data_IF_211920746427
#
_entry.id   IF_211920746427
#
_cell.length_a   1.000
_cell.length_b   1.000
_cell.length_c   1.000
_cell.angle_alpha   90.00
_cell.angle_beta   90.00
_cell.angle_gamma   90.00
#
_symmetry.space_group_name_H-M   'P 1'
#
loop_
_entity.id
_entity.type
_entity.pdbx_description
1 polymer ?
#
# COMPACT_ATOMS: atom_id res chain seq x y z
N UNK A 1 17.19 -32.23 -12.63
CA UNK A 1 16.45 -31.16 -13.72
C UNK A 1 17.36 -30.90 -14.97
N UNK A 2 16.71 -31.31 -15.83
CA UNK A 2 17.43 -30.55 -17.53
C UNK A 2 17.54 -29.11 -17.29
N UNK A 3 18.08 -28.38 -17.83
CA UNK A 3 18.83 -27.32 -18.21
C UNK A 3 17.53 -27.02 -18.27
N UNK A 4 16.30 -26.90 -19.42
CA UNK A 4 15.27 -26.79 -20.40
C UNK A 4 14.17 -26.41 -18.76
N UNK A 5 13.60 -27.61 -18.08
CA UNK A 5 13.00 -27.91 -16.99
C UNK A 5 13.02 -26.09 -16.10
N UNK A 6 14.74 -26.13 -15.95
CA UNK A 6 14.71 -24.32 -15.11
C UNK A 6 14.50 -23.36 -15.46
N UNK A 7 14.32 -23.38 -17.30
CA UNK A 7 13.99 -22.01 -18.04
C UNK A 7 12.73 -22.36 -17.91
N UNK A 8 11.96 -22.78 -17.92
CA UNK A 8 10.13 -23.25 -18.16
C UNK A 8 9.95 -22.94 -16.57
N UNK A 9 10.59 -22.60 -15.51
CA UNK A 9 10.07 -22.21 -14.10
C UNK A 9 9.99 -20.41 -14.44
N UNK A 10 10.77 -19.33 -15.21
CA UNK A 10 10.07 -18.08 -15.56
C UNK A 10 9.54 -17.93 -16.62
N UNK A 11 8.58 -16.97 -16.69
CA UNK A 11 7.71 -16.44 -17.60
C UNK A 11 8.04 -14.79 -17.51
N UNK A 12 8.18 -13.72 -18.30
CA UNK A 12 8.34 -12.48 -18.43
C UNK A 12 7.60 -11.85 -19.21
N UNK A 13 6.16 -11.66 -18.70
CA UNK A 13 5.22 -10.53 -19.12
C UNK A 13 5.28 -9.01 -19.17
N UNK A 14 4.43 -8.34 -19.52
CA UNK A 14 4.22 -6.81 -19.53
C UNK A 14 4.19 -6.47 -17.86
N UNK A 15 3.35 -7.30 -17.42
CA UNK A 15 3.64 -6.93 -15.69
C UNK A 15 5.18 -7.12 -15.40
N UNK A 16 5.17 -8.19 -15.48
CA UNK A 16 7.20 -8.32 -15.06
C UNK A 16 7.93 -7.36 -15.51
N UNK A 17 7.52 -7.16 -16.57
CA UNK A 17 8.65 -5.59 -16.96
C UNK A 17 8.14 -4.28 -16.06
N UNK A 18 7.16 -4.26 -16.06
CA UNK A 18 6.51 -3.13 -14.84
C UNK A 18 7.12 -3.21 -13.58
N UNK A 19 7.32 -4.15 -12.96
CA UNK A 19 6.99 -4.30 -11.89
C UNK A 19 9.26 -4.67 -11.52
N UNK A 20 9.22 -4.88 -12.53
CA UNK A 20 11.04 -5.16 -12.28
C UNK A 20 11.64 -3.59 -12.47
N UNK A 21 10.68 -2.93 -13.33
CA UNK A 21 11.25 -1.32 -13.44
C UNK A 21 10.90 -0.56 -12.19
N UNK A 22 10.12 -0.62 -11.65
CA UNK A 22 9.28 -0.02 -10.52
C UNK A 22 10.61 -0.57 -8.86
N UNK A 23 10.81 -1.85 -9.19
CA UNK A 23 11.63 -2.18 -7.80
C UNK A 23 13.24 -1.65 -8.24
N UNK A 24 13.88 -1.84 -9.24
CA UNK A 24 14.02 -1.32 -9.68
C UNK A 24 14.99 0.08 -9.49
N UNK A 25 14.14 0.64 -10.02
CA UNK A 25 13.93 2.23 -10.00
C UNK A 25 13.79 2.51 -8.51
N UNK A 26 12.95 2.05 -6.96
CA UNK A 26 13.11 2.48 -5.87
C UNK A 26 14.05 1.89 -5.51
N UNK A 27 13.86 0.31 -5.76
CA UNK A 27 15.73 0.00 -4.76
C UNK A 27 17.01 1.12 -5.39
N UNK A 28 17.08 1.42 -6.22
CA UNK A 28 18.26 2.12 -6.50
C UNK A 28 18.02 3.43 -5.89
N UNK A 29 17.28 3.86 -5.49
CA UNK A 29 16.84 5.22 -5.14
C UNK A 29 17.36 4.91 -3.02
N UNK A 30 16.88 3.87 -2.40
CA UNK A 30 17.29 3.41 -1.56
C UNK A 30 18.41 3.33 -1.26
N UNK A 31 19.15 2.28 -1.74
CA UNK A 31 20.20 2.09 -1.80
C UNK A 31 21.00 3.06 -1.82
N UNK A 32 20.89 4.08 -2.71
CA UNK A 32 21.57 5.30 -2.63
C UNK A 32 21.76 5.86 -1.60
N UNK A 33 20.43 6.33 -1.02
CA UNK A 33 19.87 6.84 0.03
C UNK A 33 20.65 6.13 1.63
N UNK A 34 20.79 4.84 1.35
CA UNK A 34 20.92 4.35 2.43
C UNK A 34 22.55 4.70 2.84
N UNK A 35 23.41 4.39 1.88
CA UNK A 35 25.12 4.76 2.08
C UNK A 35 25.30 5.51 2.78
N UNK A 36 24.50 6.91 2.95
CA UNK A 36 24.73 8.59 3.20
C UNK A 36 23.84 8.19 5.10
N UNK A 37 22.88 7.78 4.88
CA UNK A 37 22.15 7.21 6.18
C UNK A 37 22.81 6.31 7.34
N UNK A 38 23.67 5.25 6.67
CA UNK A 38 23.87 4.33 7.85
C UNK A 38 25.86 4.47 7.94
N UNK A 39 26.59 5.48 7.46
CA UNK A 39 27.06 6.23 7.72
C UNK A 39 27.45 5.87 8.80
N UNK A 40 28.78 5.26 9.56
CA UNK A 40 29.13 4.88 11.15
C UNK A 40 27.92 3.75 11.66
N UNK A 41 27.63 3.32 10.98
CA UNK A 41 26.89 1.67 11.63
C UNK A 41 27.79 0.79 10.95
N UNK A 42 28.30 -0.06 12.24
CA UNK A 42 29.27 -1.06 12.01
C UNK A 42 28.60 -2.01 11.43
N UNK A 43 27.28 -2.17 11.07
CA UNK A 43 26.97 -3.72 10.64
C UNK A 43 26.32 -3.12 9.18
N UNK A 44 26.63 -1.64 8.77
CA UNK A 44 26.33 -1.45 7.55
C UNK A 44 26.65 -2.45 6.16
N UNK A 45 27.42 -3.30 5.91
CA UNK A 45 28.31 -4.14 4.97
C UNK A 45 27.10 -5.12 4.52
N UNK A 46 26.18 -5.94 6.00
CA UNK A 46 25.19 -6.57 6.37
C UNK A 46 24.27 -6.40 5.72
N UNK A 47 23.97 -4.94 5.48
CA UNK A 47 22.59 -4.60 5.67
C UNK A 47 22.50 -4.12 4.00
N UNK A 48 23.58 -3.99 3.87
CA UNK A 48 23.85 -3.30 2.15
C UNK A 48 23.47 -4.90 1.63
N UNK A 49 24.21 -5.91 1.93
CA UNK A 49 24.03 -7.03 1.30
C UNK A 49 22.10 -7.45 1.63
N UNK A 50 21.85 -7.46 2.67
CA UNK A 50 20.42 -7.39 2.60
C UNK A 50 19.53 -6.64 1.89
N UNK A 51 20.18 -5.74 1.43
CA UNK A 51 18.70 -5.05 0.80
C UNK A 51 18.92 -5.18 -0.55
N UNK A 52 20.46 -5.86 -1.15
CA UNK A 52 20.47 -6.44 -2.43
C UNK A 52 20.09 -7.63 -3.09
N UNK A 53 20.21 -8.36 -1.86
CA UNK A 53 19.70 -9.79 -1.77
C UNK A 53 17.85 -9.94 -1.48
N UNK A 54 17.07 -8.90 -1.09
CA UNK A 54 15.84 -8.34 -0.98
C UNK A 54 15.54 -8.37 -2.06
N UNK A 55 16.21 -6.84 -2.94
CA UNK A 55 16.01 -6.69 -4.33
C UNK A 55 15.86 -7.99 -5.39
N UNK A 56 16.37 -8.36 -5.42
CA UNK A 56 16.95 -9.26 -6.20
C UNK A 56 15.59 -10.62 -5.87
N UNK A 57 15.62 -11.38 -5.18
CA UNK A 57 14.27 -11.65 -4.54
C UNK A 57 13.37 -11.54 -5.24
N UNK A 58 12.80 -9.94 -5.24
CA UNK A 58 11.85 -9.63 -5.22
C UNK A 58 11.30 -9.96 -6.88
N UNK A 59 12.60 -9.30 -7.29
CA UNK A 59 13.02 -9.23 -9.02
C UNK A 59 12.22 -10.27 -9.65
N UNK A 60 13.40 -11.56 -8.56
CA UNK A 60 13.21 -13.17 -9.39
C UNK A 60 11.39 -13.80 -9.47
N UNK A 61 11.01 -13.29 -7.95
CA UNK A 61 9.50 -13.53 -7.95
C UNK A 61 8.22 -13.24 -8.63
N UNK A 62 8.85 -11.86 -9.46
CA UNK A 62 8.30 -11.01 -10.77
C UNK A 62 8.08 -11.87 -12.00
N UNK A 63 9.48 -12.62 -12.25
CA UNK A 63 9.24 -13.72 -13.11
C UNK A 63 8.99 -15.08 -13.25
N UNK A 64 9.07 -15.12 -12.15
CA UNK A 64 8.43 -16.67 -11.83
C UNK A 64 7.04 -17.14 -12.31
N UNK A 65 7.10 -18.36 -13.10
CA UNK A 65 6.26 -19.18 -13.82
C UNK A 65 5.80 -20.38 -12.55
N UNK A 66 6.49 -20.84 -11.98
CA UNK A 66 6.57 -21.82 -11.15
C UNK A 66 5.40 -21.64 -9.86
N UNK A 67 4.91 -22.26 -9.15
CA UNK A 67 4.22 -21.81 -7.99
C UNK A 67 5.47 -21.96 -6.61
N UNK A 68 5.62 -23.08 -6.72
CA UNK A 68 7.07 -23.57 -5.50
C UNK A 68 7.54 -22.40 -5.91
N UNK A 69 8.54 -22.42 -6.71
CA UNK A 69 9.73 -20.99 -6.75
C UNK A 69 9.18 -19.84 -6.11
N UNK A 70 7.86 -19.40 -6.82
CA UNK A 70 7.22 -18.03 -6.01
C UNK A 70 7.33 -18.28 -4.41
N UNK A 71 6.80 -19.38 -3.81
CA UNK A 71 6.59 -19.69 -2.62
C UNK A 71 8.09 -19.59 -2.32
N UNK A 72 8.62 -19.89 -2.51
CA UNK A 72 10.31 -19.97 -2.11
C UNK A 72 10.76 -18.23 -1.82
N UNK A 73 10.64 -18.06 -3.15
CA UNK A 73 11.02 -16.58 -3.20
C UNK A 73 10.12 -15.35 -2.46
N UNK A 74 8.88 -15.19 -2.32
CA UNK A 74 8.04 -15.11 -1.03
C UNK A 74 8.69 -14.98 0.23
N UNK A 75 9.04 -16.25 0.60
CA UNK A 75 9.62 -16.94 1.92
C UNK A 75 10.98 -16.25 1.91
N UNK A 76 11.39 -16.69 1.19
CA UNK A 76 13.33 -15.70 1.11
C UNK A 76 12.70 -14.07 1.41
N UNK A 77 11.92 -13.52 0.84
CA UNK A 77 11.80 -11.67 0.76
C UNK A 77 11.54 -11.69 2.41
N UNK A 78 10.61 -11.94 2.65
CA UNK A 78 9.71 -12.08 4.27
C UNK A 78 10.81 -12.46 5.35
N UNK A 79 11.70 -13.42 5.49
CA UNK A 79 12.70 -13.75 5.87
C UNK A 79 13.97 -12.62 5.90
N UNK A 80 14.12 -12.28 4.76
CA UNK A 80 15.37 -11.21 4.81
C UNK A 80 14.58 -9.70 5.18
N UNK A 81 13.56 -9.61 4.80
CA UNK A 81 12.66 -7.98 5.53
C UNK A 81 12.62 -8.40 7.02
N UNK A 82 12.43 -9.63 7.48
CA UNK A 82 12.67 -9.53 9.11
C UNK A 82 13.67 -9.08 9.73
N UNK A 83 14.78 -9.73 8.97
CA UNK A 83 16.15 -9.56 9.16
C UNK A 83 16.53 -7.95 9.41
N UNK A 84 16.18 -7.08 8.39
CA UNK A 84 16.20 -5.98 8.02
C UNK A 84 15.44 -4.81 8.80
N UNK A 85 13.88 -5.72 9.24
CA UNK A 85 13.35 -4.47 10.42
C UNK A 85 14.81 -5.03 11.83
N UNK A 86 14.88 -6.19 12.00
CA UNK A 86 15.80 -6.50 13.45
C UNK A 86 17.08 -5.95 13.19
N UNK A 87 18.01 -4.85 11.99
CA UNK A 87 18.75 -4.57 11.81
C UNK A 87 19.67 -4.54 13.31
N UNK A 88 18.77 -4.08 14.44
CA UNK A 88 19.53 -3.10 15.97
C UNK A 88 18.82 -4.55 16.84
N UNK A 89 19.54 -5.35 16.86
CA UNK A 89 18.70 -6.77 17.55
C UNK A 89 19.02 -6.27 18.88
N UNK A 90 20.00 -5.55 19.35
CA UNK A 90 20.16 -5.77 20.36
C UNK A 90 18.90 -4.95 21.24
N UNK A 91 18.03 -3.73 20.90
CA UNK A 91 17.25 -3.34 20.84
C UNK A 91 16.00 -4.31 21.15
N UNK A 92 15.91 -4.20 21.97
CA UNK A 92 14.39 -5.31 22.76
C UNK A 92 12.88 -5.01 22.11
N UNK A 93 12.95 -3.77 21.39
CA UNK A 93 12.05 -3.41 20.95
C UNK A 93 12.05 -3.61 18.98
N UNK A 94 12.87 -3.38 18.60
CA UNK A 94 12.93 -3.69 17.46
C UNK A 94 13.46 -5.57 16.66
N UNK A 95 13.33 -6.34 17.94
CA UNK A 95 13.55 -7.73 18.28
C UNK A 95 11.88 -7.96 17.83
N UNK A 96 11.00 -7.65 19.23
CA UNK A 96 9.31 -7.28 19.30
C UNK A 96 9.11 -7.02 17.77
N UNK A 97 9.44 -6.28 16.86
CA UNK A 97 8.96 -5.61 15.57
C UNK A 97 9.43 -6.64 14.79
N UNK A 98 10.16 -7.21 15.02
CA UNK A 98 10.80 -8.26 13.93
C UNK A 98 10.10 -9.40 13.97
N UNK A 99 9.54 -10.15 15.18
CA UNK A 99 8.87 -11.36 15.52
C UNK A 99 7.50 -11.12 15.29
N UNK A 100 6.90 -9.47 15.52
CA UNK A 100 5.85 -9.52 15.11
C UNK A 100 5.32 -9.74 13.29
N UNK A 101 6.48 -8.75 12.54
CA UNK A 101 6.21 -8.84 10.80
C UNK A 101 6.46 -10.14 10.78
N UNK A 102 7.40 -11.47 11.51
CA UNK A 102 7.89 -12.61 10.78
C UNK A 102 6.27 -13.55 10.77
N UNK A 103 5.73 -13.21 12.53
CA UNK A 103 4.37 -14.25 12.55
C UNK A 103 3.48 -14.00 11.55
N UNK A 104 3.45 -12.69 11.43
CA UNK A 104 2.38 -12.05 10.13
C UNK A 104 2.60 -12.68 9.00
N UNK A 105 3.88 -12.66 8.73
CA UNK A 105 4.23 -13.13 7.35
C UNK A 105 4.50 -15.21 7.35
N UNK A 106 4.77 -15.64 8.37
CA UNK A 106 4.19 -16.68 8.63
C UNK A 106 2.98 -16.95 8.57
N UNK A 107 2.15 -16.43 8.89
CA UNK A 107 0.07 -17.04 8.79
C UNK A 107 0.08 -16.46 7.54
N UNK A 108 0.56 -15.36 6.75
CA UNK A 108 0.40 -15.05 5.15
C UNK A 108 0.69 -16.36 4.41
N UNK A 109 1.69 -16.84 4.55
CA UNK A 109 2.45 -17.94 3.72
C UNK A 109 1.84 -19.19 3.96
N UNK A 110 1.57 -19.36 4.93
CA UNK A 110 0.24 -20.70 5.02
C UNK A 110 -1.01 -20.24 4.50
N UNK A 111 -1.75 -19.52 3.93
CA UNK A 111 -2.53 -18.95 3.25
C UNK A 111 -2.10 -19.08 1.68
N UNK A 112 -1.13 -18.87 1.48
CA UNK A 112 -0.97 -18.56 -0.04
C UNK A 112 -0.45 -20.02 -0.54
N UNK A 113 0.21 -21.02 0.62
CA UNK A 113 1.07 -22.40 0.24
C UNK A 113 -0.26 -23.18 0.48
N UNK A 114 -1.56 -23.30 1.08
CA UNK A 114 -2.87 -23.48 0.97
C UNK A 114 -3.64 -23.73 -0.41
N UNK A 115 -3.57 -22.38 -0.88
CA UNK A 115 -4.50 -21.65 -2.27
C UNK A 115 -3.43 -22.77 -3.38
N UNK A 116 -1.99 -22.19 -2.97
CA UNK A 116 -1.17 -22.76 -4.49
C UNK A 116 -1.49 -24.63 -4.35
N UNK A 117 -1.40 -25.42 -3.44
CA UNK A 117 -1.69 -26.73 -3.16
C UNK A 117 -2.92 -26.72 -3.69
N UNK A 118 -4.54 -26.18 -3.43
CA UNK A 118 -5.51 -26.52 -3.73
C UNK A 118 -5.80 -26.11 -5.77
N UNK A 119 -4.95 -24.71 -5.82
CA UNK A 119 -4.99 -24.62 -7.23
C UNK A 119 -4.23 -25.96 -8.45
N UNK A 120 -3.01 -26.29 -8.19
CA UNK A 120 -2.29 -27.78 -8.28
C UNK A 120 -3.88 -29.03 -8.46
N UNK A 121 -3.95 -28.64 -7.52
CA UNK A 121 -4.94 -30.09 -7.00
C UNK A 121 -6.00 -29.94 -8.10
N UNK A 122 -6.68 -29.05 -9.04
CA UNK A 122 -7.68 -28.66 -9.50
C UNK A 122 -7.07 -28.79 -10.77
N UNK A 123 -6.05 -28.20 -11.58
CA UNK A 123 -5.42 -27.90 -12.65
C UNK A 123 -4.22 -28.88 -12.68
N UNK A 124 -4.03 -29.88 -12.24
CA UNK A 124 -2.96 -30.40 -12.35
C UNK A 124 -1.62 -29.78 -12.38
N UNK A 125 -1.39 -28.45 -12.52
CA UNK A 125 -0.23 -27.72 -13.06
C UNK A 125 0.44 -27.19 -11.43
N UNK A 126 1.99 -26.82 -11.76
CA UNK A 126 2.81 -25.77 -11.16
C UNK A 126 3.37 -24.74 -11.97
N UNK A 127 2.67 -24.49 -12.99
CA UNK A 127 2.55 -23.51 -13.88
C UNK A 127 1.89 -22.42 -13.77
N UNK A 128 2.13 -21.30 -13.28
CA UNK A 128 0.96 -20.12 -13.27
C UNK A 128 0.34 -19.39 -14.88
N UNK A 129 1.18 -19.42 -15.59
CA UNK A 129 0.67 -19.48 -16.96
C UNK A 129 -0.54 -20.19 -17.29
N UNK A 130 -0.38 -21.94 -16.67
CA UNK A 130 -0.98 -22.66 -17.00
C UNK A 130 -2.16 -22.62 -16.32
N UNK A 131 -2.11 -22.17 -15.19
CA UNK A 131 -3.77 -22.23 -14.73
C UNK A 131 -4.41 -20.72 -14.47
N UNK A 132 -3.77 -19.99 -14.78
CA UNK A 132 -4.61 -18.73 -15.49
C UNK A 132 -4.74 -19.09 -16.61
N UNK A 133 -4.54 -19.91 -17.61
CA UNK A 133 -5.55 -19.89 -19.04
C UNK A 133 -6.65 -20.78 -19.03
N UNK A 134 -6.30 -21.75 -17.65
CA UNK A 134 -7.18 -23.21 -17.52
C UNK A 134 -8.07 -22.72 -16.29
N UNK A 135 -8.63 -21.33 -16.12
CA UNK A 135 -9.75 -21.25 -14.95
C UNK A 135 -10.77 -22.89 -15.26
N UNK A 136 -11.14 -23.27 -13.74
CA UNK A 136 -11.84 -24.11 -13.41
C UNK A 136 -13.16 -23.49 -12.50
N UNK A 137 -14.51 -23.80 -12.66
CA UNK A 137 -15.43 -23.26 -11.84
C UNK A 137 -15.85 -24.22 -10.76
N UNK A 138 -14.99 -24.44 -9.76
CA UNK A 138 -15.83 -25.43 -8.35
C UNK A 138 -15.27 -24.40 -7.00
N UNK A 139 -15.73 -25.25 -6.42
CA UNK A 139 -15.53 -25.13 -4.44
C UNK A 139 -14.19 -24.96 -4.26
N UNK A 140 -13.03 -25.73 -5.03
CA UNK A 140 -11.96 -25.63 -4.55
C UNK A 140 -11.17 -24.37 -5.12
N UNK A 141 -11.79 -24.20 -6.16
CA UNK A 141 -10.87 -22.94 -6.87
C UNK A 141 -10.99 -21.60 -5.99
N UNK A 142 -12.32 -21.28 -5.86
CA UNK A 142 -13.17 -20.71 -4.89
C UNK A 142 -12.21 -20.31 -3.83
N UNK A 143 -12.18 -21.29 -2.70
CA UNK A 143 -11.70 -21.41 -1.89
C UNK A 143 -10.11 -21.07 -2.06
N UNK A 144 -9.57 -21.39 -2.76
CA UNK A 144 -7.76 -21.05 -3.18
C UNK A 144 -7.84 -19.63 -3.38
N UNK A 145 -8.73 -18.85 -4.16
CA UNK A 145 -8.90 -17.62 -4.22
C UNK A 145 -8.73 -16.73 -3.03
N UNK A 146 -10.03 -16.95 -2.12
CA UNK A 146 -10.08 -16.39 -0.84
C UNK A 146 -8.73 -16.95 0.04
N UNK A 147 -8.53 -18.15 -0.42
CA UNK A 147 -6.74 -17.90 0.86
C UNK A 147 -6.10 -17.14 -0.01
N UNK A 148 -5.80 -16.91 -1.17
CA UNK A 148 -5.02 -15.98 -2.00
C UNK A 148 -5.31 -14.70 -1.74
N UNK A 149 -6.87 -13.97 -1.71
CA UNK A 149 -6.88 -13.00 -1.15
C UNK A 149 -6.36 -13.02 0.50
N UNK A 150 -6.47 -13.80 1.31
CA UNK A 150 -6.67 -13.61 2.73
C UNK A 150 -4.83 -13.50 3.06
N UNK A 151 -3.52 -13.92 2.05
CA UNK A 151 -2.19 -14.20 2.03
C UNK A 151 -2.12 -13.15 1.38
N UNK A 152 -2.45 -12.07 0.40
CA UNK A 152 -2.42 -10.80 0.34
C UNK A 152 -2.49 -10.04 1.06
N UNK A 153 -3.91 -9.99 1.85
CA UNK A 153 -4.36 -9.06 2.42
C UNK A 153 -3.43 -9.06 3.77
N UNK A 154 -2.86 -10.20 4.33
CA UNK A 154 -1.60 -10.42 5.58
C UNK A 154 -0.51 -9.46 4.88
N UNK A 155 -0.28 -10.04 3.97
CA UNK A 155 0.98 -9.03 3.23
C UNK A 155 0.57 -7.39 3.03
N UNK A 156 -0.50 -7.14 2.56
CA UNK A 156 -0.39 -5.91 2.26
C UNK A 156 -1.01 -4.92 3.63
N UNK A 157 -1.29 -5.49 5.01
CA UNK A 157 -1.19 -4.82 6.35
C UNK A 157 -2.84 -4.53 6.05
N UNK A 158 -3.90 -5.02 5.54
CA UNK A 158 -4.90 -4.75 5.47
C UNK A 158 -5.47 -5.04 6.74
N UNK A 159 -6.65 -4.65 7.24
CA UNK A 159 -7.49 -4.93 8.33
C UNK A 159 -8.07 -6.52 8.12
N UNK A 160 -7.54 -7.60 9.18
CA UNK A 160 -7.17 -7.38 10.60
C UNK A 160 -6.10 -7.43 11.19
N UNK A 161 -5.18 -7.52 9.90
CA UNK A 161 -3.31 -7.90 9.91
C UNK A 161 -2.60 -6.67 10.29
N UNK A 162 -3.44 -5.38 10.33
CA UNK A 162 -2.56 -4.22 10.22
C UNK A 162 -1.73 -3.96 10.68
N UNK A 163 -1.82 -4.33 12.32
CA UNK A 163 -0.54 -4.11 13.30
C UNK A 163 1.04 -4.39 13.27
N UNK A 164 1.45 -5.39 12.58
CA UNK A 164 2.28 -5.77 12.16
C UNK A 164 3.62 -4.89 11.85
N UNK A 165 2.58 -4.04 11.03
CA UNK A 165 3.35 -2.62 9.61
C UNK A 165 3.58 -1.69 10.87
N UNK A 166 2.69 -1.18 11.41
CA UNK A 166 2.39 -0.33 12.79
C UNK A 166 3.18 -0.16 13.58
N UNK A 167 3.70 -1.60 13.59
CA UNK A 167 5.18 -2.11 14.90
C UNK A 167 6.26 -2.43 14.58
N UNK A 168 6.20 -1.70 12.47
CA UNK A 168 7.59 -2.15 12.05
C UNK A 168 8.41 -0.48 12.37
N UNK A 169 8.04 0.13 13.38
CA UNK A 169 8.64 1.66 12.98
C UNK A 169 10.38 1.59 13.54
N UNK A 170 10.41 0.70 14.04
CA UNK A 170 11.85 0.21 14.83
C UNK A 170 12.78 0.10 13.22
N UNK A 171 12.52 -0.11 12.34
CA UNK A 171 13.52 -0.41 11.26
C UNK A 171 14.24 0.59 11.08
N UNK A 172 15.36 0.73 9.74
CA UNK A 172 15.93 1.75 9.87
C UNK A 172 15.12 2.84 8.49
N UNK A 173 15.04 3.86 8.05
CA UNK A 173 13.76 4.48 7.30
C UNK A 173 14.43 3.84 6.34
N UNK A 174 15.34 3.63 5.45
CA UNK A 174 15.91 2.86 4.35
C UNK A 174 14.59 1.78 4.11
N UNK A 175 14.95 0.75 5.04
CA UNK A 175 14.00 -0.42 5.53
C UNK A 175 12.72 -0.26 5.28
N UNK A 176 11.75 0.96 6.02
CA UNK A 176 10.77 1.18 5.88
C UNK A 176 9.59 1.81 4.49
N UNK A 177 11.35 2.72 3.74
CA UNK A 177 11.07 3.06 2.25
C UNK A 177 10.57 1.93 1.35
N UNK A 178 11.73 0.79 1.57
CA UNK A 178 11.22 -0.44 0.96
C UNK A 178 10.03 -1.31 0.91
N UNK A 179 9.95 -1.14 2.59
CA UNK A 179 8.83 -2.11 3.08
C UNK A 179 7.51 -1.59 2.60
N UNK A 180 7.24 -0.57 2.63
CA UNK A 180 5.99 0.28 2.19
C UNK A 180 5.68 1.20 0.89
N UNK A 181 7.22 0.79 -0.06
CA UNK A 181 6.91 0.99 -1.17
C UNK A 181 7.03 0.07 -2.56
N UNK A 182 7.42 -1.23 -1.53
CA UNK A 182 7.68 -2.90 -2.54
C UNK A 182 6.87 -3.62 -1.42
N UNK A 183 7.08 -4.07 -0.66
CA UNK A 183 6.94 -5.60 0.25
C UNK A 183 5.10 -5.25 0.33
N UNK A 184 4.90 -4.40 0.86
CA UNK A 184 3.62 -4.30 0.83
C UNK A 184 2.60 -4.16 -0.51
N UNK A 185 2.95 -4.00 -0.87
CA UNK A 185 2.57 -3.59 -2.60
C UNK A 185 2.60 -5.26 -3.20
N UNK A 186 3.49 -6.14 -2.79
CA UNK A 186 3.33 -8.05 -3.38
C UNK A 186 2.19 -8.43 -3.10
N UNK A 187 1.14 -7.93 -1.91
CA UNK A 187 -0.39 -8.20 -1.85
C UNK A 187 -1.17 -8.15 -2.93
N UNK A 188 -0.95 -7.00 -3.69
CA UNK A 188 -1.24 -6.15 -4.81
C UNK A 188 -0.92 -6.87 -5.45
N UNK A 189 0.36 -7.07 -6.24
CA UNK A 189 0.59 -7.85 -7.55
C UNK A 189 0.69 -9.64 -7.13
N UNK A 190 -0.15 -10.19 -6.32
CA UNK A 190 -0.31 -11.90 -5.96
C UNK A 190 -1.41 -11.75 -7.10
N UNK A 191 -2.63 -10.95 -6.59
CA UNK A 191 -3.82 -10.61 -6.94
C UNK A 191 -3.70 -10.47 -8.57
N UNK A 192 -2.84 -9.43 -9.08
CA UNK A 192 -3.16 -9.44 -10.58
C UNK A 192 -2.50 -10.56 -11.14
N UNK A 193 -1.52 -11.06 -10.81
CA UNK A 193 -0.92 -12.09 -11.51
C UNK A 193 -2.02 -12.95 -11.12
N UNK A 194 -2.81 -13.46 -10.69
CA UNK A 194 -3.97 -14.70 -10.51
C UNK A 194 -5.28 -13.38 -11.22
N UNK A 195 -5.06 -12.42 -11.84
CA UNK A 195 -6.86 -11.70 -12.48
C UNK A 195 -7.35 -12.24 -12.84
N UNK A 196 -6.66 -13.14 -13.91
CA UNK A 196 -8.21 -13.68 -14.89
C UNK A 196 -9.40 -14.84 -13.87
N UNK A 197 -8.40 -15.34 -13.11
CA UNK A 197 -9.53 -16.56 -12.14
C UNK A 197 -10.26 -15.35 -11.39
N UNK A 198 -10.36 -14.02 -11.09
CA UNK A 198 -11.48 -13.80 -10.56
C UNK A 198 -12.45 -13.33 -11.01
N UNK A 199 -11.95 -13.03 -12.51
CA UNK A 199 -12.98 -12.61 -13.71
C UNK A 199 -13.65 -14.23 -13.76
N UNK A 200 -13.44 -15.19 -13.73
CA UNK A 200 -13.77 -16.37 -14.00
C UNK A 200 -15.02 -17.14 -12.97
N UNK A 201 -14.36 -16.11 -11.70
CA UNK A 201 -15.30 -16.33 -10.65
C UNK A 201 -15.59 -15.23 -9.78
N UNK A 202 -16.40 -14.68 -10.13
CA UNK A 202 -16.61 -13.15 -9.70
C UNK A 202 -17.25 -13.40 -8.48
N UNK A 203 -17.54 -13.85 -8.06
CA UNK A 203 -18.11 -14.22 -6.61
C UNK A 203 -16.90 -13.31 -5.40
N UNK A 204 -16.04 -13.44 -5.52
CA UNK A 204 -15.00 -13.12 -5.08
C UNK A 204 -14.78 -11.66 -4.80
N UNK A 205 -14.94 -10.85 -6.44
CA UNK A 205 -14.77 -9.69 -6.47
C UNK A 205 -15.43 -8.39 -4.86
N UNK A 206 -16.61 -9.04 -4.97
CA UNK A 206 -17.27 -8.27 -3.76
C UNK A 206 -16.36 -8.17 -2.18
N UNK A 207 -15.95 -9.38 -2.22
CA UNK A 207 -15.05 -9.73 -1.09
C UNK A 207 -13.99 -9.00 -1.12
N UNK A 208 -13.27 -8.74 -2.22
CA UNK A 208 -12.01 -8.04 -2.16
C UNK A 208 -12.50 -6.67 -2.47
N UNK A 209 -13.39 -6.21 -2.32
CA UNK A 209 -13.75 -4.78 -2.21
C UNK A 209 -14.12 -3.98 -0.91
N UNK A 210 -14.80 -4.83 0.03
CA UNK A 210 -15.53 -4.76 1.11
C UNK A 210 -14.35 -4.61 2.17
N UNK A 211 -13.24 -5.92 2.28
CA UNK A 211 -12.22 -5.46 2.93
C UNK A 211 -11.16 -4.39 2.90
N UNK A 212 -11.12 -4.23 1.14
CA UNK A 212 -10.31 -2.87 0.51
C UNK A 212 -11.01 -1.58 1.47
N UNK A 213 -12.49 -1.36 0.81
CA UNK A 213 -13.20 -0.37 1.42
C UNK A 213 -13.00 -0.09 2.95
N UNK A 214 -13.11 -1.56 3.87
CA UNK A 214 -12.65 -1.37 5.31
C UNK A 214 -11.67 -0.57 5.83
N UNK A 215 -10.60 -1.22 5.12
CA UNK A 215 -9.18 -0.84 5.39
C UNK A 215 -8.40 0.45 4.68
N UNK A 216 -9.38 0.96 3.67
CA UNK A 216 -9.19 2.38 3.57
C UNK A 216 -9.75 3.46 4.22
N UNK A 217 -11.00 3.22 4.69
CA UNK A 217 -11.58 3.97 6.07
C UNK A 217 -11.36 3.95 7.09
N UNK A 218 -10.89 2.63 7.91
CA UNK A 218 -9.70 2.09 9.03
C UNK A 218 -8.47 3.04 8.96
N UNK A 219 -7.90 2.66 8.30
CA UNK A 219 -6.86 3.86 7.91
C UNK A 219 -6.42 4.99 7.71
N UNK A 220 -7.62 5.77 6.87
CA UNK A 220 -7.78 6.75 7.32
C UNK A 220 -7.73 7.66 8.05
N UNK A 221 -8.96 6.86 9.25
CA UNK A 221 -9.22 7.63 10.46
C UNK A 221 -8.12 7.36 11.36
N UNK A 222 -7.12 6.27 11.19
CA UNK A 222 -6.03 5.77 12.07
C UNK A 222 -4.89 6.74 11.82
N UNK A 223 -4.99 7.17 10.75
CA UNK A 223 -3.93 8.13 10.72
C UNK A 223 -4.24 9.73 11.09
N UNK A 224 -5.27 10.30 11.28
CA UNK A 224 -5.95 11.01 12.21
C UNK A 224 -5.34 10.99 13.79
N UNK A 225 -5.06 10.07 13.79
CA UNK A 225 -5.07 9.54 15.79
C UNK A 225 -3.55 9.61 15.65
N UNK A 226 -2.78 9.28 14.65
CA UNK A 226 -1.47 9.20 15.47
C UNK A 226 -0.72 10.25 15.85
N UNK A 227 0.03 10.68 16.42
CA UNK A 227 1.25 11.58 17.23
C UNK A 227 3.05 11.56 16.36
N UNK A 228 3.51 10.05 15.68
CA UNK A 228 4.34 9.88 15.11
C UNK A 228 4.00 10.04 13.73
N UNK A 229 5.01 10.89 12.71
CA UNK A 229 5.20 10.74 11.66
C UNK A 229 4.96 9.48 10.47
N UNK A 230 5.89 8.50 11.28
CA UNK A 230 6.23 7.48 10.90
C UNK A 230 4.99 6.18 11.04
N UNK A 231 4.01 6.50 11.72
CA UNK A 231 2.79 5.58 12.31
C UNK A 231 2.01 6.59 11.61
N UNK A 232 1.66 7.56 11.30
CA UNK A 232 0.88 8.18 10.25
C UNK A 232 1.22 7.95 8.55
N UNK A 233 2.51 8.04 8.16
CA UNK A 233 2.71 7.51 7.14
C UNK A 233 2.14 6.15 6.87
N UNK A 234 2.55 5.16 8.09
CA UNK A 234 2.11 3.66 8.07
C UNK A 234 0.57 3.34 7.85
N UNK A 235 -0.30 4.37 8.88
CA UNK A 235 -1.49 4.17 8.29
C UNK A 235 -2.22 4.45 7.17
N UNK A 236 -1.47 5.62 6.68
CA UNK A 236 -2.09 6.07 5.37
C UNK A 236 -1.44 4.96 4.21
N UNK A 237 -0.22 4.31 4.78
CA UNK A 237 -0.41 2.98 3.66
C UNK A 237 -1.50 2.06 3.47
N UNK A 238 -2.13 1.27 4.62
CA UNK A 238 -2.97 0.88 5.19
C UNK A 238 -4.34 1.56 4.31
N UNK A 239 -4.30 2.88 4.47
CA UNK A 239 -5.73 3.55 3.81
C UNK A 239 -5.60 3.47 1.90
N UNK A 240 -4.33 3.69 1.13
CA UNK A 240 -4.30 3.22 0.09
C UNK A 240 -3.87 2.22 -0.11
N UNK A 241 -3.38 0.93 0.27
CA UNK A 241 -3.47 -0.49 -0.31
C UNK A 241 -5.46 -0.93 0.05
N UNK A 242 -5.79 -0.41 0.81
CA UNK A 242 -7.23 -0.46 1.16
C UNK A 242 -8.03 0.02 -0.38
N UNK A 243 -7.74 1.15 -0.60
CA UNK A 243 -8.14 1.96 -1.62
C UNK A 243 -7.37 0.78 -3.40
N UNK A 244 -6.27 -0.07 -3.60
CA UNK A 244 -5.83 -0.82 -4.02
C UNK A 244 -6.91 -1.65 -4.44
N UNK A 245 -6.86 -2.81 -3.08
CA UNK A 245 -7.79 -3.60 -2.99
C UNK A 245 -9.37 -3.46 -3.34
N UNK A 246 -9.76 -1.90 -2.99
CA UNK A 246 -11.09 -1.85 -3.87
C UNK A 246 -11.12 -2.06 -5.45
N UNK A 247 -9.74 -1.14 -6.34
CA UNK A 247 -10.13 -1.30 -7.15
C UNK A 247 -9.90 -2.73 -8.11
N UNK A 248 -8.97 -3.96 -7.37
CA UNK A 248 -9.34 -4.98 -7.76
C UNK A 248 -10.87 -5.57 -7.73
N UNK A 249 -11.46 -5.28 -6.72
CA UNK A 249 -12.77 -5.41 -6.11
C UNK A 249 -13.94 -5.46 -6.70
N UNK A 250 -13.76 -3.90 -8.18
CA UNK A 250 -14.44 -3.57 -8.93
C UNK A 250 -13.47 -4.00 -10.70
N UNK A 251 -12.79 -5.15 -10.24
CA UNK A 251 -12.52 -5.47 -11.80
C UNK A 251 -11.55 -4.77 -12.50
N UNK A 252 -11.29 -3.26 -11.74
CA UNK A 252 -10.24 -2.56 -12.49
C UNK A 252 -8.47 -2.92 -12.23
N UNK A 253 -8.16 -3.83 -12.47
CA UNK A 253 -6.81 -4.75 -12.28
C UNK A 253 -5.90 -4.01 -12.84
N UNK A 254 -6.10 -3.07 -14.33
CA UNK A 254 -4.32 -2.15 -14.32
C UNK A 254 -4.67 -0.76 -13.94
N UNK A 255 -5.67 -0.32 -13.28
CA UNK A 255 -5.93 0.85 -12.53
C UNK A 255 -4.88 0.42 -11.07
N UNK A 256 -5.69 -0.54 -10.88
CA UNK A 256 -4.42 -1.23 -9.59
C UNK A 256 -2.84 -1.19 -9.76
N UNK A 257 -2.85 -1.86 -10.66
CA UNK A 257 -1.26 -1.81 -11.37
C UNK A 257 -0.09 -0.30 -11.35
N UNK A 258 -1.42 0.71 -11.97
CA UNK A 258 -0.96 1.95 -11.61
C UNK A 258 -0.98 2.48 -10.35
N UNK A 259 -1.93 1.85 -9.54
CA UNK A 259 -1.89 2.83 -7.84
C UNK A 259 -0.79 1.78 -7.18
N UNK A 260 -0.02 0.92 -7.60
CA UNK A 260 0.86 0.03 -7.16
C UNK A 260 2.32 0.87 -7.50
N UNK A 261 2.33 1.29 -8.85
CA UNK A 261 3.78 1.88 -9.65
C UNK A 261 3.54 3.42 -8.80
N UNK A 262 2.85 4.60 -8.38
CA UNK A 262 2.45 5.34 -7.90
C UNK A 262 2.55 5.37 -6.43
N UNK A 263 1.87 4.60 -6.28
CA UNK A 263 2.48 4.28 -4.43
C UNK A 263 3.52 3.98 -4.19
N UNK A 264 4.61 3.12 -4.70
CA UNK A 264 5.87 2.91 -4.70
C UNK A 264 6.82 4.04 -4.80
N UNK A 265 6.56 4.70 -5.41
CA UNK A 265 7.17 6.02 -5.92
C UNK A 265 7.36 7.27 -4.40
N UNK A 266 6.08 7.28 -4.72
CA UNK A 266 5.48 8.34 -3.58
C UNK A 266 5.53 7.83 -2.22
N UNK A 267 5.35 6.48 -1.56
CA UNK A 267 5.69 6.36 -0.02
C UNK A 267 7.23 6.13 -0.28
N UNK A 268 7.88 5.28 -0.94
CA UNK A 268 9.57 5.29 -1.30
C UNK A 268 9.63 7.03 -0.38
N UNK A 269 9.54 8.43 -1.33
CA UNK A 269 9.85 9.50 -1.14
C UNK A 269 9.31 10.40 0.18
N UNK A 270 8.25 9.64 0.60
CA UNK A 270 7.77 9.98 2.00
C UNK A 270 8.35 9.67 2.98
N UNK A 271 8.95 8.55 3.41
CA UNK A 271 9.49 7.76 4.41
C UNK A 271 10.97 8.52 4.27
N UNK A 272 11.79 8.53 2.95
CA UNK A 272 12.87 8.72 3.19
C UNK A 272 13.07 10.08 3.53
N UNK A 273 12.43 11.07 3.26
CA UNK A 273 12.02 12.81 3.33
C UNK A 273 11.55 13.08 4.84
N UNK A 274 10.67 11.70 5.49
CA UNK A 274 11.06 11.90 6.96
C UNK A 274 12.41 12.03 7.94
N UNK A 275 12.89 11.42 7.76
CA UNK A 275 14.18 11.24 8.06
C UNK A 275 14.61 12.77 8.04
N UNK A 276 14.72 13.47 7.17
CA UNK A 276 14.92 14.73 7.39
C UNK A 276 13.84 15.94 7.98
N UNK A 277 12.64 15.59 7.82
CA UNK A 277 11.51 16.36 8.04
C UNK A 277 11.21 16.42 9.74
N UNK A 278 12.17 15.82 10.66
CA UNK A 278 12.93 16.16 12.24
C UNK A 278 13.47 17.59 11.97
N UNK A 279 13.60 17.92 10.98
CA UNK A 279 14.39 18.86 10.98
C UNK A 279 13.63 20.89 10.55
N UNK A 280 12.73 20.02 9.93
CA UNK A 280 11.87 21.18 9.56
C UNK A 280 10.66 21.93 10.45
N UNK A 281 10.65 22.73 10.87
CA UNK A 281 10.11 23.43 11.48
C UNK A 281 8.57 23.58 11.18
N UNK A 282 7.60 23.55 11.85
CA UNK A 282 5.91 23.45 11.35
C UNK A 282 5.63 24.73 11.08
N UNK A 283 5.15 24.92 10.34
CA UNK A 283 4.50 25.79 9.78
C UNK A 283 3.07 25.55 9.91
N UNK A 284 2.84 26.69 11.07
CA UNK A 284 1.36 26.54 11.53
C UNK A 284 0.32 27.72 10.61
N UNK A 285 -0.13 26.67 9.38
CA UNK A 285 -1.10 27.24 8.81
C UNK A 285 -2.40 27.47 9.42
N UNK A 286 -2.37 28.41 10.62
CA UNK A 286 -3.48 28.40 11.60
C UNK A 286 -4.61 29.28 11.28
N UNK A 287 -5.41 28.88 9.94
CA UNK A 287 -6.50 29.61 9.70
C UNK A 287 -7.39 28.85 9.27
N UNK A 288 -8.73 28.31 9.71
CA UNK A 288 -9.96 27.36 8.85
C UNK A 288 -10.08 28.25 7.42
N UNK A 289 -10.30 27.16 6.29
CA UNK A 289 -10.87 27.45 5.50
C UNK A 289 -12.19 28.24 5.41
N UNK A 290 -12.54 29.45 4.78
CA UNK A 290 -14.05 29.54 4.83
C UNK A 290 -15.20 28.56 4.38
N UNK A 291 -16.22 29.05 4.19
CA UNK A 291 -17.28 28.14 3.70
C UNK A 291 -17.38 28.28 2.56
N UNK A 292 -17.36 29.02 2.01
CA UNK A 292 -16.66 29.48 0.42
C UNK A 292 -15.88 28.72 -0.05
N UNK A 293 -14.95 28.03 0.46
CA UNK A 293 -13.88 27.10 -0.64
C UNK A 293 -14.30 26.15 -0.28
N UNK A 294 -15.28 25.29 0.62
CA UNK A 294 -15.72 24.32 0.54
C UNK A 294 -16.46 24.27 -1.05
N UNK A 295 -17.49 24.97 -0.94
CA UNK A 295 -18.32 25.29 -2.26
C UNK A 295 -17.49 25.01 -3.55
N UNK A 296 -16.65 26.33 -3.66
CA UNK A 296 -15.89 26.02 -4.77
C UNK A 296 -14.89 24.82 -4.73
N UNK A 297 -13.96 24.26 -3.73
CA UNK A 297 -13.75 22.94 -3.65
C UNK A 297 -15.03 21.73 -4.54
N UNK A 298 -15.86 21.73 -3.73
CA UNK A 298 -16.87 20.53 -4.91
C UNK A 298 -16.97 20.85 -5.79
N UNK A 299 -17.07 22.44 -6.42
CA UNK A 299 -16.94 22.23 -7.91
C UNK A 299 -16.42 22.16 -8.64
N UNK A 300 -15.13 22.09 -7.93
CA UNK A 300 -13.58 21.88 -8.66
C UNK A 300 -13.71 20.16 -8.47
N UNK A 301 -13.91 19.95 -7.68
CA UNK A 301 -14.23 18.20 -7.47
C UNK A 301 -14.86 17.41 -8.62
N UNK A 302 -15.97 18.26 -8.92
CA UNK A 302 -16.96 18.03 -10.25
C UNK A 302 -16.15 17.86 -11.58
N UNK A 303 -15.64 18.97 -11.86
CA UNK A 303 -14.83 19.55 -12.92
C UNK A 303 -13.66 18.57 -13.59
N UNK A 304 -13.19 18.17 -11.99
CA UNK A 304 -12.29 17.25 -11.69
C UNK A 304 -12.38 15.90 -12.42
N UNK A 305 -13.47 15.33 -11.92
CA UNK A 305 -14.64 13.92 -12.30
C UNK A 305 -15.11 14.05 -13.75
N UNK A 306 -15.56 14.99 -14.18
CA UNK A 306 -15.87 14.89 -15.55
C UNK A 306 -14.63 15.28 -16.99
N UNK A 307 -13.67 16.03 -16.32
CA UNK A 307 -12.31 15.51 -17.03
C UNK A 307 -12.06 14.57 -17.16
N UNK A 308 -11.82 13.52 -16.01
CA UNK A 308 -11.82 12.33 -15.69
C UNK A 308 -12.09 10.92 -16.62
N UNK A 309 -13.42 11.56 -16.71
CA UNK A 309 -14.72 10.53 -18.02
C UNK A 309 -14.16 10.97 -19.01
N UNK A 310 -14.14 12.14 -19.33
CA UNK A 310 -13.82 12.42 -20.54
C UNK A 310 -12.62 12.22 -21.22
N UNK A 311 -11.65 11.52 -21.07
CA UNK A 311 -10.37 10.84 -20.69
C UNK A 311 -10.20 9.51 -20.67
N UNK A 312 -10.71 8.78 -20.06
CA UNK A 312 -10.60 7.23 -19.31
C UNK A 312 -11.51 6.88 -20.36
N UNK A 313 -13.07 7.38 -20.20
CA UNK A 313 -14.40 6.33 -20.99
C UNK A 313 -14.57 6.55 -22.01
N UNK A 314 -14.53 7.71 -22.97
CA UNK A 314 -15.09 8.41 -23.80
C UNK A 314 -16.67 8.47 -23.92
N UNK A 315 -17.40 8.04 -23.23
CA UNK A 315 -18.73 7.95 -23.09
C UNK A 315 -19.06 9.12 -21.63
N UNK A 316 -19.81 9.70 -21.63
CA UNK A 316 -20.23 10.40 -20.57
C UNK A 316 -21.09 9.94 -19.62
N UNK A 317 -21.86 8.79 -19.16
CA UNK A 317 -22.60 8.33 -18.38
C UNK A 317 -22.16 6.96 -18.34
N UNK A 318 -21.59 6.53 -16.88
CA UNK A 318 -21.02 5.10 -16.70
C UNK A 318 -21.93 4.69 -15.61
N UNK A 319 -22.63 3.15 -15.64
CA UNK A 319 -23.30 2.14 -15.25
C UNK A 319 -22.38 1.13 -14.81
N UNK A 320 -20.91 1.70 -14.58
CA UNK A 320 -20.46 0.17 -14.03
C UNK A 320 -19.61 1.02 -12.70
N UNK A 321 -19.13 -0.72 -12.19
CA UNK A 321 -18.39 0.07 -11.16
C UNK A 321 -16.99 0.86 -11.47
N UNK A 322 -16.90 1.39 -12.34
CA UNK A 322 -15.55 2.62 -12.53
C UNK A 322 -15.90 3.63 -11.85
N UNK A 323 -17.36 3.69 -11.87
CA UNK A 323 -18.00 5.21 -10.87
C UNK A 323 -17.42 5.45 -9.82
N UNK A 324 -17.23 4.46 -9.43
CA UNK A 324 -16.38 4.41 -7.96
C UNK A 324 -14.98 4.82 -7.77
N UNK A 325 -14.36 5.00 -8.98
CA UNK A 325 -12.93 5.82 -9.11
C UNK A 325 -13.65 6.90 -9.29
N UNK A 326 -14.38 7.45 -10.22
CA UNK A 326 -14.73 8.22 -10.34
C UNK A 326 -14.79 9.34 -9.21
N UNK A 327 -15.70 8.79 -8.08
CA UNK A 327 -16.10 9.49 -6.98
C UNK A 327 -14.84 9.77 -6.07
N UNK A 328 -13.40 8.81 -6.35
CA UNK A 328 -12.12 8.80 -5.64
C UNK A 328 -11.53 9.86 -6.03
N UNK A 329 -12.08 10.17 -7.62
CA UNK A 329 -11.34 11.38 -8.49
C UNK A 329 -11.74 12.44 -8.01
N UNK A 330 -13.03 13.03 -7.26
CA UNK A 330 -13.75 13.90 -7.01
C UNK A 330 -13.09 14.14 -5.67
N UNK A 331 -13.12 13.15 -4.37
CA UNK A 331 -13.05 13.86 -3.05
C UNK A 331 -11.09 13.87 -3.47
N UNK A 332 -10.13 13.45 -4.45
CA UNK A 332 -8.95 13.90 -4.33
C UNK A 332 -9.23 15.15 -4.67
N UNK A 333 -9.48 15.55 -5.71
CA UNK A 333 -9.59 17.32 -6.52
C UNK A 333 -10.62 17.66 -5.72
N UNK A 334 -11.37 17.66 -4.96
CA UNK A 334 -11.94 18.59 -4.02
C UNK A 334 -11.46 19.17 -2.83
N UNK A 335 -10.06 17.72 -2.35
CA UNK A 335 -9.42 17.96 -1.10
C UNK A 335 -8.36 18.68 -1.63
N UNK A 336 -7.54 18.91 -2.94
CA UNK A 336 -6.89 18.93 -3.11
C UNK A 336 -7.04 20.93 -3.48
N UNK A 337 -8.32 21.39 -4.09
CA UNK A 337 -8.42 22.11 -4.12
C UNK A 337 -8.90 23.17 -2.93
N UNK A 338 -9.29 22.60 -2.17
CA UNK A 338 -9.26 22.86 -0.25
C UNK A 338 -8.22 23.58 0.06
N UNK A 339 -7.00 22.71 -0.14
CA UNK A 339 -5.65 22.82 0.15
C UNK A 339 -4.78 24.12 -0.76
N UNK A 340 -5.21 24.28 -2.15
CA UNK A 340 -4.58 25.65 -2.64
C UNK A 340 -5.68 27.15 -2.10
N UNK A 341 -6.78 26.52 -1.96
CA UNK A 341 -7.48 28.16 -1.58
C UNK A 341 -7.25 28.61 -0.42
N UNK A 342 -6.87 27.88 0.71
CA UNK A 342 -6.25 28.47 1.69
C UNK A 342 -6.78 29.98 2.06
N UNK A 343 -6.88 30.88 2.59
CA UNK A 343 -7.19 32.16 3.45
C UNK A 343 -7.91 32.77 2.32
N UNK A 344 -7.81 33.03 1.43
CA UNK A 344 -8.18 33.48 -0.21
C UNK A 344 -8.93 32.72 -1.32
N UNK A 345 -10.01 32.33 -1.11
CA UNK A 345 -10.54 31.66 -2.22
C UNK A 345 -10.45 31.76 -3.26
N UNK A 346 -11.47 33.33 -3.73
CA UNK A 346 -11.25 34.18 -4.91
C UNK A 346 -10.52 34.80 -5.57
N UNK A 347 -9.28 34.95 -5.25
CA UNK A 347 -7.74 34.96 -5.65
C UNK A 347 -6.94 33.82 -6.39
N UNK A 348 -7.08 33.11 -5.63
CA UNK A 348 -6.29 31.92 -5.75
C UNK A 348 -7.33 31.11 -6.82
N UNK A 349 -8.37 31.08 -6.68
CA UNK A 349 -9.47 30.30 -7.54
C UNK A 349 -9.19 29.76 -9.10
N UNK A 350 -8.56 31.15 -9.97
CA UNK A 350 -8.40 30.36 -11.49
C UNK A 350 -6.71 29.48 -10.92
N UNK A 351 -5.65 30.11 -10.66
CA UNK A 351 -5.05 28.82 -10.03
C UNK A 351 -5.19 27.42 -9.47
N UNK A 352 -6.44 27.78 -8.65
CA UNK A 352 -6.73 26.20 -8.47
C UNK A 352 -7.43 25.52 -9.16
N UNK A 353 -8.00 25.69 -10.17
CA UNK A 353 -9.03 24.98 -11.16
C UNK A 353 -8.01 24.68 -12.05
N UNK A 354 -6.78 25.65 -12.23
CA UNK A 354 -5.82 25.01 -13.57
C UNK A 354 -5.07 24.05 -12.82
N UNK A 355 -4.26 23.93 -11.27
CA UNK A 355 -3.80 23.16 -11.08
C UNK A 355 -4.79 21.87 -10.69
N UNK A 356 -6.35 21.87 -10.69
CA UNK A 356 -7.07 20.12 -10.11
C UNK A 356 -7.56 20.06 -11.39
N UNK A 357 -7.82 20.64 -12.74
CA UNK A 357 -7.68 20.28 -14.13
C UNK A 357 -6.26 19.39 -14.66
N UNK A 358 -4.88 20.06 -14.16
CA UNK A 358 -3.88 19.64 -15.03
C UNK A 358 -3.71 18.57 -14.42
N UNK A 359 -3.91 18.20 -12.80
CA UNK A 359 -4.01 17.16 -12.34
C UNK A 359 -4.75 15.79 -12.25
N UNK A 360 -6.09 16.45 -12.72
CA UNK A 360 -7.09 15.22 -13.32
C UNK A 360 -6.71 14.71 -14.27
N UNK A 361 -6.66 15.17 -15.36
CA UNK A 361 -6.02 15.10 -16.80
C UNK A 361 -4.27 14.12 -16.49
N UNK A 362 -3.65 14.42 -16.32
CA UNK A 362 -2.67 13.77 -15.81
C UNK A 362 -3.03 12.17 -15.26
N UNK A 363 -3.66 11.85 -13.71
CA UNK A 363 -3.96 11.08 -13.51
C UNK A 363 -4.99 10.47 -14.66
N UNK A 364 -5.97 10.79 -15.46
CA UNK A 364 -7.02 9.84 -16.19
C UNK A 364 -5.64 9.51 -17.61
N UNK A 365 -4.76 10.56 -18.10
CA UNK A 365 -3.73 9.97 -18.99
C UNK A 365 -3.28 8.94 -18.31
N UNK A 366 -2.85 8.74 -17.61
CA UNK A 366 -2.13 7.83 -16.38
C UNK A 366 -2.87 6.55 -16.50
N UNK A 367 -3.61 6.41 -16.00
CA UNK A 367 -4.65 4.76 -15.55
C UNK A 367 -4.73 4.88 -17.46
N UNK A 368 -5.36 5.67 -18.41
CA UNK A 368 -5.30 5.65 -19.85
C UNK A 368 -4.37 4.69 -20.35
N UNK A 369 -2.83 5.16 -20.19
CA UNK A 369 -1.95 4.66 -20.49
C UNK A 369 -1.55 3.16 -19.66
N UNK A 370 -1.61 2.94 -18.65
CA UNK A 370 -1.76 1.67 -18.00
C UNK A 370 -2.43 0.88 -18.56
N UNK A 371 -3.82 0.77 -18.90
CA UNK A 371 -5.01 0.30 -19.64
C UNK A 371 -4.09 -0.12 -21.43
N UNK A 372 -3.97 0.64 -21.58
CA UNK A 372 -3.16 0.69 -22.76
C UNK A 372 -1.94 -0.68 -23.28
N UNK A 373 -1.36 -0.42 -21.86
CA UNK A 373 -0.06 -1.23 -22.04
C UNK A 373 -0.25 -2.41 -21.23
N UNK A 374 -1.66 -3.09 -20.20
CA UNK A 374 -1.78 -4.17 -19.75
C UNK A 374 -2.86 -4.36 -20.97
N UNK A 375 -3.48 -3.76 -21.90
CA UNK A 375 -4.28 -4.46 -23.05
C UNK A 375 -4.22 -6.06 -23.11
N UNK A 376 -2.80 -6.38 -23.56
CA UNK A 376 -2.85 -7.90 -23.73
C UNK A 376 -3.06 -8.82 -22.96
N UNK A 377 -3.33 -8.43 -21.48
CA UNK A 377 -3.41 -9.37 -20.46
C UNK A 377 -5.27 -9.42 -19.97
N UNK A 378 -5.71 -8.30 -20.54
CA UNK A 378 -6.93 -8.24 -19.95
C UNK A 378 -7.58 -8.19 -18.73
N UNK A 379 -6.86 -7.38 -18.30
CA UNK A 379 -6.73 -6.83 -16.88
C UNK A 379 -8.25 -6.03 -16.52
N UNK A 380 -8.87 -5.41 -17.18
CA UNK A 380 -9.93 -4.55 -16.92
C UNK A 380 -11.03 -4.47 -17.51
N UNK A 381 -11.98 -5.47 -16.49
CA UNK A 381 -13.43 -5.93 -16.72
C UNK A 381 -14.33 -5.33 -16.00
N UNK A 382 -14.78 -3.98 -15.72
CA UNK A 382 -15.34 -3.63 -14.87
C UNK A 382 -16.50 -4.39 -14.56
N UNK A 383 -17.01 -4.56 -13.08
CA UNK A 383 -18.49 -4.75 -12.64
C UNK A 383 -19.22 -4.42 -13.36
N UNK A 384 -21.19 -4.70 -12.83
CA UNK A 384 -22.21 -4.30 -12.72
C UNK A 384 -22.01 -3.45 -11.30
N UNK A 385 -22.74 -2.66 -11.40
CA UNK A 385 -23.07 -1.95 -10.33
C UNK A 385 -24.40 -2.38 -9.43
N UNK A 386 -23.75 -2.49 -8.26
CA UNK A 386 -24.63 -3.39 -6.73
C UNK A 386 -24.66 -2.80 -6.09
N UNK A 387 -25.46 -2.79 -4.82
CA UNK A 387 -25.91 -1.94 -3.58
C UNK A 387 -24.51 -1.69 -2.64
N UNK A 388 -23.62 -2.75 -2.50
CA UNK A 388 -22.76 -2.80 -2.20
C UNK A 388 -21.71 -1.66 -2.32
N UNK A 389 -21.91 -1.60 -3.99
CA UNK A 389 -20.63 0.04 -4.63
C UNK A 389 -21.53 0.83 -4.34
N UNK A 390 -22.90 0.92 -4.39
CA UNK A 390 -22.96 2.29 -4.21
C UNK A 390 -23.01 2.71 -2.63
N UNK A 391 -23.29 1.64 -1.34
CA UNK A 391 -22.98 2.16 -0.20
C UNK A 391 -21.74 2.23 -0.15
N UNK A 392 -20.90 1.74 -0.55
CA UNK A 392 -19.31 1.76 -0.40
C UNK A 392 -19.18 3.27 -0.72
N UNK A 393 -19.67 3.75 -2.17
CA UNK A 393 -19.20 5.45 -1.87
C UNK A 393 -19.86 5.96 -1.77
N UNK A 394 -20.80 6.15 -0.93
CA UNK A 394 -21.68 7.00 0.12
C UNK A 394 -20.76 7.18 1.39
N UNK A 395 -20.17 5.71 1.53
CA UNK A 395 -19.08 6.23 3.05
C UNK A 395 -17.87 6.47 2.86
N UNK A 396 -17.50 6.23 1.56
CA UNK A 396 -16.27 7.17 1.59
C UNK A 396 -16.66 8.79 1.29
N UNK A 397 -17.44 9.34 0.53
CA UNK A 397 -17.86 10.43 0.56
C UNK A 397 -18.70 11.25 1.93
N UNK A 398 -19.21 10.32 2.41
CA UNK A 398 -19.31 10.44 3.71
C UNK A 398 -18.17 11.14 5.14
N UNK A 399 -16.96 10.04 4.86
CA UNK A 399 -16.43 9.70 5.49
C UNK A 399 -15.17 10.68 5.25
N UNK A 400 -15.06 10.64 4.11
CA UNK A 400 -13.98 12.15 3.54
C UNK A 400 -14.44 13.64 4.44
N UNK A 401 -16.06 13.68 4.24
CA UNK A 401 -16.76 15.09 4.53
C UNK A 401 -16.58 15.08 6.12
N UNK A 402 -16.50 13.95 7.15
CA UNK A 402 -16.30 13.69 8.40
C UNK A 402 -14.99 14.29 8.81
N UNK A 403 -14.25 13.53 8.07
CA UNK A 403 -12.53 13.90 8.05
C UNK A 403 -12.38 15.60 8.33
N UNK A 404 -13.10 16.44 7.19
CA UNK A 404 -12.90 17.48 6.42
C UNK A 404 -13.27 18.41 7.86
N UNK A 405 -14.21 17.83 8.20
CA UNK A 405 -15.10 18.75 9.60
C UNK A 405 -14.68 18.43 10.74
N UNK A 406 -13.79 17.26 11.27
CA UNK A 406 -13.08 17.06 12.23
C UNK A 406 -12.23 18.10 12.31
N UNK A 407 -11.04 17.91 11.34
CA UNK A 407 -10.22 19.17 11.87
C UNK A 407 -10.14 20.68 12.41
N UNK A 408 -11.66 20.98 12.35
CA UNK A 408 -12.10 22.52 12.80
C UNK A 408 -12.61 22.59 14.16
N UNK A 409 -12.99 21.36 14.42
CA UNK A 409 -13.87 21.22 16.37
C UNK A 409 -12.89 21.44 17.22
N UNK A 410 -13.25 22.29 18.10
CA UNK A 410 -12.42 23.18 19.11
C UNK A 410 -12.65 22.29 19.79
N UNK A 411 -11.19 21.73 20.52
CA UNK A 411 -11.00 21.07 21.88
C UNK A 411 -11.61 21.20 23.17
N UNK A 412 -12.26 22.43 22.82
CA UNK A 412 -13.08 22.91 24.13
C UNK A 412 -14.43 22.57 24.66
N UNK A 413 -14.92 21.61 23.18
CA UNK A 413 -16.08 20.82 23.95
C UNK A 413 -15.79 19.46 24.48
N UNK A 414 -16.75 18.90 25.16
CA UNK A 414 -16.64 17.82 25.87
C UNK A 414 -17.47 16.51 25.23
N UNK A 415 -16.56 15.79 24.32
CA UNK A 415 -17.28 15.06 23.61
C UNK A 415 -18.19 13.95 24.54
N UNK A 416 -19.59 13.41 23.28
CA UNK A 416 -20.50 12.77 24.22
C UNK A 416 -19.83 10.78 24.33
N UNK A 417 -20.09 10.56 25.61
CA UNK A 417 -19.70 9.71 26.02
C UNK A 417 -19.53 8.17 25.13
N UNK A 418 -20.56 8.25 24.13
CA UNK A 418 -20.48 7.14 23.10
C UNK A 418 -19.21 7.19 21.90
N UNK A 419 -19.14 8.30 21.43
CA UNK A 419 -18.51 9.19 20.33
C UNK A 419 -16.58 8.83 21.70
N UNK A 420 -16.79 9.43 22.53
CA UNK A 420 -14.83 9.05 23.12
C UNK A 420 -15.02 7.63 23.22
N UNK A 421 -15.70 6.59 23.87
CA UNK A 421 -15.65 5.29 23.68
C UNK A 421 -15.44 4.63 22.07
N UNK A 422 -15.98 5.10 21.25
CA UNK A 422 -15.55 4.95 19.63
C UNK A 422 -14.41 5.13 19.60
N UNK A 423 -13.94 6.60 19.92
CA UNK A 423 -12.34 7.54 20.03
C UNK A 423 -11.77 5.99 20.75
N UNK A 424 -11.79 5.75 21.96
CA UNK A 424 -10.85 5.17 22.65
C UNK A 424 -10.51 3.70 21.85
N UNK A 425 -11.82 2.97 21.33
CA UNK A 425 -11.37 1.99 20.40
C UNK A 425 -10.52 1.88 19.30
N UNK A 426 -11.45 2.83 18.66
CA UNK A 426 -10.12 3.20 17.34
C UNK A 426 -8.60 3.26 17.52
N UNK A 427 -8.23 4.05 18.62
CA UNK A 427 -7.38 5.13 19.20
C UNK A 427 -6.23 3.43 19.28
N UNK A 428 -6.77 2.49 20.59
CA UNK A 428 -6.45 1.52 20.92
C UNK A 428 -6.33 -0.08 19.98
N UNK A 429 -6.78 -0.02 18.65
CA UNK A 429 -7.15 -0.49 17.45
C UNK A 429 -5.89 -0.28 16.53
N UNK A 430 -5.39 1.22 16.43
CA UNK A 430 -4.52 1.69 15.74
C UNK A 430 -2.76 2.00 16.84
N UNK A 431 -2.90 1.08 17.81
CA UNK A 431 -1.74 1.26 18.17
C UNK A 431 -0.96 0.29 18.00
N UNK A 432 0.18 -0.05 17.80
CA UNK A 432 1.75 -1.06 17.45
C UNK A 432 1.55 -1.21 18.63
N UNK A 433 2.12 -2.92 19.27
CA UNK A 433 2.21 -3.79 19.76
C UNK A 433 2.67 -3.81 21.01
N UNK A 434 2.38 -3.52 22.38
CA UNK A 434 3.50 -2.54 23.25
C UNK A 434 5.04 -3.18 23.39
N UNK A 435 5.11 -3.74 23.10
CA UNK A 435 6.70 -4.67 23.20
C UNK A 435 7.81 -4.00 22.14
N UNK A 436 7.00 -3.33 21.21
CA UNK A 436 7.31 -2.71 20.30
C UNK A 436 7.89 -1.13 20.27
N UNK A 437 7.38 -0.80 21.34
CA UNK A 437 7.47 0.73 21.80
C UNK A 437 8.24 0.83 22.76
N UNK A 438 9.61 1.70 22.64
CA UNK A 438 10.15 2.01 23.97
C UNK A 438 10.09 2.98 25.02
N UNK A 439 9.71 2.97 26.00
CA UNK A 439 9.03 3.78 27.33
C UNK A 439 10.07 4.87 27.57
N UNK A 440 11.44 4.09 27.92
CA UNK A 440 12.63 4.53 28.30
C UNK A 440 13.93 4.38 27.20
N UNK A 441 14.56 6.18 27.76
CA UNK A 441 15.92 5.63 26.49
C UNK A 441 16.92 4.99 26.93
N UNK A 442 16.98 4.48 27.94
CA UNK A 442 17.66 3.68 28.69
C UNK A 442 17.99 2.17 27.89
N UNK A 443 16.20 2.05 27.53
CA UNK A 443 15.90 0.57 26.47
C UNK A 443 17.12 0.50 25.10
N UNK A 444 17.51 1.70 24.90
CA UNK A 444 18.65 1.60 23.95
C UNK A 444 19.61 1.63 24.14
N UNK A 445 20.71 0.58 23.48
CA UNK A 445 22.15 0.20 24.02
C UNK A 445 22.72 0.33 22.74
N UNK A 446 23.39 1.82 23.17
CA UNK A 446 24.58 2.33 21.97
C UNK A 446 25.25 1.65 22.19
N UNK A 447 26.15 1.53 23.70
CA UNK A 447 27.28 1.42 24.26
C UNK A 447 28.13 -0.21 23.65
N UNK A 448 27.44 -0.89 22.42
CA UNK A 448 28.20 -1.81 21.75
C UNK A 448 29.29 -0.86 20.01
N UNK A 449 28.47 -0.44 19.44
CA UNK A 449 29.43 0.63 18.78
C UNK A 449 30.42 1.01 19.31
N UNK A 450 31.02 1.21 20.34
CA UNK A 450 32.31 2.17 21.07
C UNK A 450 33.23 0.75 21.67
N UNK A 451 32.74 -0.25 21.32
CA UNK A 451 33.82 -1.91 21.90
C UNK A 451 34.21 -2.16 20.95
N UNK A 452 33.75 -1.69 19.48
CA UNK A 452 34.53 -2.43 18.04
C UNK A 452 35.83 -1.24 18.00
N UNK A 453 36.02 0.01 18.28
CA UNK A 453 36.77 0.86 17.91
C UNK A 453 37.87 0.96 19.46
N UNK A 454 37.86 0.32 20.68
CA UNK A 454 38.70 -0.01 21.32
C UNK A 454 39.62 -1.20 21.31
N UNK A 455 38.89 -2.50 20.67
CA UNK A 455 39.53 -3.38 20.39
C UNK A 455 40.51 -3.48 19.27
N UNK A 456 40.32 -2.32 18.37
CA UNK A 456 41.37 -2.07 16.99
C UNK A 456 42.95 -1.28 17.62
N UNK A 457 42.64 -0.82 19.18
CA UNK A 457 44.05 -0.19 19.47
C UNK A 457 44.92 -1.19 20.25
N UNK A 458 44.39 -2.51 20.54
CA UNK A 458 45.05 -3.36 21.04
C UNK A 458 45.44 -4.52 20.38
N UNK A 459 46.60 -4.78 19.90
CA UNK A 459 47.62 -5.44 19.29
C UNK A 459 48.26 -5.08 18.00
#
# INVERSE_FOLDING_TARGET
>A
MSFNNFIDMFYVDILSIIMICLVSFVGSIVYFFSRNYMKGDAFYINFSYNIFMLLFSVMLMTITDNLVLFLVEWSFCNWILTRLITHKSTWKAAKASGQKAFENFALGLIFIFIAFILLNQVTGSYSIQYIVKNPTDSWCSFIALLMLLIGASTQSALWPFHRWLISSLNSPTPVSAIMHAGIVNAGGFLLVRFAPLYFYTPKILPIIFSIGLLSALLGSLWKLMQHDVKRMLACSTIAQMGCMFMQFGLGLFAAGVAHICWHGMFKAYQFLACGSAAQQKKVDSSCSPHVISYYISFLCGFLGSYIFLIIHSQNAFIYDSSLIVVAIVFIACAQLSLTLLGNNPLVKLPKTIVVTGAVATLYAANIYFFDLLLAPLNLNQPQPLTILHIVGMIMLIVGWLVIACIKHIDYATQLPNWLLRLYVKALNSSQPYPLTITTYRNGYDYLLQDNSTKNKNQY
#
